data_IF_823465467437
#
_entry.id   IF_823465467437
#
_cell.length_a   1.000
_cell.length_b   1.000
_cell.length_c   1.000
_cell.angle_alpha   90.00
_cell.angle_beta   90.00
_cell.angle_gamma   90.00
#
_symmetry.space_group_name_H-M   'P 1'
#
loop_
_entity.id
_entity.type
_entity.pdbx_description
1 polymer ?
#
# COMPACT_ATOMS: atom_id res chain seq x y z
N UNK A 1 32.46 -40.85 -21.70
CA UNK A 1 33.22 -39.57 -21.02
C UNK A 1 31.93 -38.55 -20.59
N UNK A 2 31.65 -39.07 -19.14
CA UNK A 2 30.21 -37.88 -19.27
C UNK A 2 31.04 -37.12 -18.26
N UNK A 3 30.96 -35.49 -18.64
CA UNK A 3 30.67 -34.59 -17.77
C UNK A 3 29.61 -34.37 -16.82
N UNK A 4 29.45 -35.05 -16.01
CA UNK A 4 28.83 -34.77 -14.65
C UNK A 4 28.98 -33.16 -14.07
N UNK A 5 28.85 -32.17 -14.38
CA UNK A 5 28.71 -31.05 -14.15
C UNK A 5 27.71 -30.82 -12.45
N UNK A 6 28.77 -30.89 -11.24
CA UNK A 6 28.27 -31.05 -10.49
C UNK A 6 27.65 -29.71 -10.06
N UNK A 7 26.36 -28.86 -10.57
CA UNK A 7 25.73 -27.95 -9.63
C UNK A 7 26.03 -27.87 -8.14
N UNK A 8 27.00 -27.31 -7.76
CA UNK A 8 27.25 -27.08 -6.28
C UNK A 8 25.93 -27.00 -5.27
N UNK A 9 26.20 -27.19 -4.16
CA UNK A 9 24.71 -26.37 -3.56
C UNK A 9 24.87 -24.78 -3.60
N UNK A 10 24.22 -24.04 -3.95
CA UNK A 10 23.91 -23.00 -4.22
C UNK A 10 24.76 -22.32 -2.75
N UNK A 11 25.24 -21.32 -3.57
CA UNK A 11 26.20 -20.27 -2.30
C UNK A 11 25.01 -19.27 -1.72
N UNK A 12 24.87 -19.71 0.02
CA UNK A 12 24.21 -19.37 0.67
C UNK A 12 24.27 -17.47 0.73
N UNK A 13 25.27 -16.94 0.16
CA UNK A 13 25.51 -15.44 -0.76
C UNK A 13 24.24 -14.81 -1.75
N UNK A 14 24.53 -16.73 -2.51
CA UNK A 14 23.21 -16.40 -3.80
C UNK A 14 21.74 -16.38 -3.45
N UNK A 15 21.34 -16.97 -2.52
CA UNK A 15 20.41 -17.56 -1.95
C UNK A 15 19.73 -16.27 -1.34
N UNK A 16 20.42 -15.62 -0.31
CA UNK A 16 20.23 -14.11 0.23
C UNK A 16 20.27 -13.26 -0.91
N UNK A 17 20.57 -13.06 -1.69
CA UNK A 17 20.73 -11.70 -2.71
C UNK A 17 19.59 -12.14 -3.65
N UNK A 18 19.21 -13.75 -3.96
CA UNK A 18 17.81 -14.18 -4.39
C UNK A 18 16.88 -13.44 -3.78
N UNK A 19 16.41 -13.71 -2.26
CA UNK A 19 15.40 -13.02 -1.64
C UNK A 19 15.16 -11.57 -1.39
N UNK A 20 16.54 -11.23 -1.33
CA UNK A 20 16.02 -9.83 -1.15
C UNK A 20 15.74 -9.04 -2.38
N UNK A 21 16.24 -9.63 -3.46
CA UNK A 21 15.79 -9.15 -4.84
C UNK A 21 14.23 -9.05 -4.84
N UNK A 22 13.91 -10.67 -4.40
CA UNK A 22 12.30 -10.98 -4.79
C UNK A 22 11.53 -10.21 -3.62
N UNK A 23 12.02 -9.82 -2.04
CA UNK A 23 11.47 -8.95 -1.56
C UNK A 23 11.27 -7.51 -2.10
N UNK A 24 12.35 -6.63 -2.25
CA UNK A 24 12.55 -5.67 -3.07
C UNK A 24 11.18 -5.70 -4.69
N UNK A 25 11.14 -6.55 -4.99
CA UNK A 25 10.80 -6.96 -6.30
C UNK A 25 9.25 -6.59 -6.25
N UNK A 26 8.58 -7.03 -4.80
CA UNK A 26 7.31 -7.06 -4.07
C UNK A 26 6.98 -5.84 -3.33
N UNK A 27 7.87 -4.98 -2.91
CA UNK A 27 8.12 -4.00 -1.78
C UNK A 27 7.03 -2.30 -2.43
N UNK A 28 6.38 -2.03 -2.16
CA UNK A 28 5.90 -1.12 -2.39
C UNK A 28 6.21 0.08 -1.59
N UNK A 29 6.58 1.37 -2.12
CA UNK A 29 6.35 2.64 -0.80
C UNK A 29 5.07 3.25 -1.46
N UNK A 30 4.35 3.20 -0.10
CA UNK A 30 2.84 3.71 0.25
C UNK A 30 2.27 4.83 0.96
N UNK A 31 1.53 5.85 0.83
CA UNK A 31 0.60 6.45 2.00
C UNK A 31 -0.80 6.13 2.04
N UNK A 32 -0.94 6.73 3.28
CA UNK A 32 -2.74 6.64 3.42
C UNK A 32 -3.02 7.96 3.06
N UNK A 33 -4.11 7.86 2.66
CA UNK A 33 -5.10 9.18 2.37
C UNK A 33 -6.06 8.77 2.93
N UNK A 34 -6.68 10.07 3.87
CA UNK A 34 -7.70 9.96 4.90
C UNK A 34 -8.50 11.52 4.38
N UNK A 35 -9.58 11.28 3.47
CA UNK A 35 -10.76 12.73 3.09
C UNK A 35 -11.77 12.56 3.28
N UNK A 36 -12.44 13.71 4.20
CA UNK A 36 -14.20 13.82 4.17
C UNK A 36 -14.80 14.51 3.03
N UNK A 37 -15.58 14.44 2.57
CA UNK A 37 -16.76 14.94 1.66
C UNK A 37 -17.25 16.37 2.89
N UNK A 38 -17.40 17.12 1.17
CA UNK A 38 -17.40 18.50 2.25
C UNK A 38 -18.68 18.61 2.09
N UNK A 39 -19.73 18.26 1.51
CA UNK A 39 -21.38 18.77 1.32
C UNK A 39 -22.00 17.45 2.55
N UNK A 40 -21.35 16.18 2.68
CA UNK A 40 -21.71 15.55 4.02
C UNK A 40 -20.57 15.39 4.86
N UNK A 41 -20.24 15.30 6.49
CA UNK A 41 -19.29 15.54 6.90
C UNK A 41 -19.58 13.99 7.48
N UNK A 42 -20.32 13.28 7.12
CA UNK A 42 -20.52 11.35 7.94
C UNK A 42 -20.01 10.71 6.61
N UNK A 43 -19.37 11.25 5.29
CA UNK A 43 -18.73 10.00 4.62
C UNK A 43 -17.16 10.51 4.63
N UNK A 44 -16.75 9.76 4.72
CA UNK A 44 -15.03 9.80 4.84
C UNK A 44 -14.43 8.33 4.00
N UNK A 45 -13.76 9.03 3.13
CA UNK A 45 -12.81 7.90 2.30
C UNK A 45 -11.60 7.58 2.49
N UNK A 46 -11.13 6.09 2.64
CA UNK A 46 -9.22 6.08 3.15
C UNK A 46 -9.23 5.08 1.87
N UNK A 47 -8.02 5.61 1.32
CA UNK A 47 -7.22 5.06 0.16
C UNK A 47 -5.66 4.94 0.95
N UNK A 48 -5.21 3.71 0.54
CA UNK A 48 -3.71 3.21 0.66
C UNK A 48 -3.80 3.43 -0.65
N UNK A 49 -2.30 3.92 -1.27
CA UNK A 49 -2.07 4.95 -2.45
C UNK A 49 -0.63 4.46 -2.45
N UNK A 50 0.05 4.01 -3.59
CA UNK A 50 1.46 4.17 -4.14
C UNK A 50 1.82 5.50 -4.13
N UNK A 51 3.00 5.94 -3.57
CA UNK A 51 3.48 7.22 -3.12
C UNK A 51 3.61 8.34 -4.56
N UNK A 52 3.74 7.87 -5.50
CA UNK A 52 3.98 8.31 -7.18
C UNK A 52 2.63 8.71 -7.30
N UNK A 53 1.48 8.02 -7.21
CA UNK A 53 0.09 8.10 -7.02
C UNK A 53 -0.59 8.85 -6.83
N UNK A 54 -0.21 9.70 -5.50
CA UNK A 54 -0.64 10.10 -4.50
C UNK A 54 -1.51 11.65 -4.58
N UNK A 55 -0.58 12.43 -5.61
CA UNK A 55 -0.84 13.63 -5.95
C UNK A 55 -2.10 13.48 -6.96
N UNK A 56 -1.71 12.23 -8.36
CA UNK A 56 -3.25 12.33 -8.71
C UNK A 56 -4.74 11.90 -8.47
N UNK A 57 -4.48 10.90 -7.13
CA UNK A 57 -5.74 10.76 -6.46
C UNK A 57 -6.00 11.67 -4.85
N UNK A 58 -5.04 12.77 -5.03
CA UNK A 58 -6.08 13.38 -4.32
C UNK A 58 -6.81 14.75 -5.25
N UNK A 59 -6.17 14.71 -6.18
CA UNK A 59 -6.80 15.46 -7.46
C UNK A 59 -8.37 14.69 -7.37
N UNK A 60 -8.12 13.83 -7.93
CA UNK A 60 -9.31 13.07 -8.33
C UNK A 60 -10.96 13.11 -7.18
N UNK A 61 -9.92 12.91 -5.82
CA UNK A 61 -10.70 13.26 -4.63
C UNK A 61 -11.77 14.56 -4.56
N UNK A 62 -10.86 15.73 -4.66
CA UNK A 62 -11.27 17.16 -4.79
C UNK A 62 -12.26 17.08 -5.58
N UNK A 63 -12.25 16.32 -7.09
CA UNK A 63 -13.15 16.25 -8.19
C UNK A 63 -14.35 16.19 -7.41
N UNK A 64 -14.53 14.83 -6.83
CA UNK A 64 -15.55 14.07 -6.00
C UNK A 64 -16.13 14.97 -4.80
N UNK A 65 -15.53 15.86 -4.47
CA UNK A 65 -15.61 16.54 -3.35
C UNK A 65 -14.97 16.20 -1.74
N UNK A 66 -14.50 15.21 -2.02
CA UNK A 66 -13.70 14.78 -0.90
C UNK A 66 -12.39 16.02 -0.54
N UNK A 67 -12.60 17.25 -0.01
CA UNK A 67 -11.65 17.72 -0.06
C UNK A 67 -10.83 18.51 1.74
N UNK A 68 -11.94 18.38 2.77
CA UNK A 68 -11.56 18.07 4.16
C UNK A 68 -10.74 17.22 5.04
N UNK A 69 -10.24 17.55 5.60
CA UNK A 69 -9.28 16.59 6.39
C UNK A 69 -7.74 16.50 6.48
N UNK A 70 -6.84 16.02 6.65
CA UNK A 70 -5.69 15.64 6.81
C UNK A 70 -5.15 14.92 5.35
N UNK A 71 -3.78 15.39 5.19
CA UNK A 71 -3.11 15.51 3.80
C UNK A 71 -2.95 13.85 3.26
N UNK A 72 -1.84 13.30 4.27
CA UNK A 72 -0.89 12.23 4.04
C UNK A 72 -0.69 11.28 5.24
N UNK A 73 -0.62 10.57 5.43
CA UNK A 73 0.21 10.10 6.25
C UNK A 73 1.56 10.08 6.18
N UNK A 74 2.63 9.48 6.84
CA UNK A 74 4.09 9.40 6.67
C UNK A 74 3.71 7.92 5.71
N UNK A 75 5.12 7.92 5.22
CA UNK A 75 5.41 6.51 3.89
C UNK A 75 5.85 5.60 5.08
N UNK A 76 5.28 4.64 4.44
CA UNK A 76 5.80 3.05 4.55
C UNK A 76 5.87 2.09 3.68
N UNK A 77 6.50 1.08 3.45
CA UNK A 77 6.44 0.19 3.16
C UNK A 77 5.33 -0.82 3.14
N UNK A 78 4.85 -1.26 1.94
CA UNK A 78 3.79 -2.17 2.11
C UNK A 78 4.27 -2.87 0.90
N UNK A 79 4.63 -4.74 1.20
CA UNK A 79 4.75 -5.87 0.44
C UNK A 79 3.10 -6.56 -0.12
N UNK A 80 3.35 -7.23 -1.30
CA UNK A 80 2.15 -7.44 -2.26
C UNK A 80 1.71 -8.51 -1.53
N UNK A 81 0.68 -8.66 -1.54
CA UNK A 81 -0.41 -9.67 -0.71
C UNK A 81 -0.42 -9.62 0.90
N UNK A 82 0.30 -8.78 1.53
CA UNK A 82 0.39 -8.27 3.02
C UNK A 82 -1.19 -7.78 3.15
N UNK A 83 -1.81 -8.31 3.96
CA UNK A 83 -3.34 -7.57 4.40
C UNK A 83 -3.10 -6.16 5.29
N UNK A 84 -3.83 -4.87 4.59
CA UNK A 84 -3.78 -3.72 5.80
C UNK A 84 -5.24 -3.44 6.42
N UNK A 85 -4.83 -3.41 7.90
CA UNK A 85 -5.95 -3.58 8.94
C UNK A 85 -6.13 -1.67 9.08
N UNK A 86 -7.58 -1.81 8.89
CA UNK A 86 -7.65 -0.40 9.06
C UNK A 86 -8.85 -0.73 10.33
N UNK A 87 -8.65 0.40 11.34
CA UNK A 87 -9.68 0.41 12.27
C UNK A 87 -9.49 2.07 12.95
N UNK A 88 -10.85 2.30 12.76
CA UNK A 88 -11.77 3.78 13.30
C UNK A 88 -12.03 3.33 14.19
N UNK A 89 -11.52 4.38 15.22
CA UNK A 89 -11.69 4.25 16.56
C UNK A 89 -12.07 6.25 17.23
N UNK A 90 -13.20 6.17 18.18
CA UNK A 90 -13.76 7.40 18.29
C UNK A 90 -15.35 7.33 17.76
N UNK A 91 -15.51 8.27 17.15
CA UNK A 91 -17.25 8.76 17.17
C UNK A 91 -17.39 8.44 15.21
N UNK A 92 -16.41 7.48 14.75
CA UNK A 92 -16.21 7.25 13.37
C UNK A 92 -16.89 5.33 13.16
N UNK A 93 -18.30 5.17 12.74
CA UNK A 93 -18.48 3.62 12.22
C UNK A 93 -18.02 3.77 10.84
N UNK A 94 -17.46 2.56 10.87
CA UNK A 94 -17.35 2.16 9.08
C UNK A 94 -18.89 1.17 8.72
N UNK A 95 -19.39 1.75 8.03
CA UNK A 95 -20.56 0.58 7.19
C UNK A 95 -19.98 -0.25 6.25
N UNK A 96 -19.83 -1.33 6.22
CA UNK A 96 -19.91 -1.91 5.51
C UNK A 96 -20.28 -1.66 4.13
N UNK A 97 -19.47 -1.82 2.53
CA UNK A 97 -20.48 -1.62 1.68
C UNK A 97 -21.57 -3.03 1.83
N UNK A 98 -22.77 -2.21 1.58
CA UNK A 98 -23.88 -3.53 0.56
C UNK A 98 -23.38 -3.65 -0.90
N UNK A 99 -23.24 -5.11 -0.99
CA UNK A 99 -23.02 -5.91 -1.93
C UNK A 99 -24.27 -5.75 -2.96
#
# INVERSE_FOLDING_TARGET
MEIEGRLGSPNEEFIKAADELYFHSKASIVRVVAKQRADNPHILIILCVRHEQVSLRLSELEIMGYSIGPDTSKEFVLIDGQAIIVRCSGNITMTPESE
#
